data_IF_460614474467
#
_entry.id   IF_460614474467
#
_cell.length_a   1.000
_cell.length_b   1.000
_cell.length_c   1.000
_cell.angle_alpha   90.00
_cell.angle_beta   90.00
_cell.angle_gamma   90.00
#
_symmetry.space_group_name_H-M   'P 1'
#
loop_
_entity.id
_entity.type
_entity.pdbx_description
1 polymer ?
#
# COMPACT_ATOMS: atom_id res chain seq x y z
N UNK A 1 -19.32 5.81 8.55
CA UNK A 1 -18.16 4.85 9.01
C UNK A 1 -18.62 5.13 10.39
N UNK A 2 -18.36 3.82 11.26
CA UNK A 2 -18.82 4.02 12.98
C UNK A 2 -18.25 5.26 13.55
N UNK A 3 -19.26 6.40 13.74
CA UNK A 3 -19.36 7.64 14.65
C UNK A 3 -19.09 8.81 13.93
N UNK A 4 -19.63 8.30 11.77
CA UNK A 4 -19.84 9.59 11.21
C UNK A 4 -21.90 9.59 10.89
N UNK A 5 -22.34 10.25 10.41
CA UNK A 5 -23.85 10.47 10.44
C UNK A 5 -24.18 9.95 9.24
N UNK A 6 -25.13 9.00 9.12
CA UNK A 6 -25.34 8.73 7.76
C UNK A 6 -25.73 9.64 6.86
N UNK A 7 -26.37 11.06 7.16
CA UNK A 7 -27.16 11.75 6.46
C UNK A 7 -26.15 12.81 6.03
N UNK A 8 -24.80 12.69 6.26
CA UNK A 8 -23.86 13.38 5.80
C UNK A 8 -22.76 12.64 4.55
N UNK A 9 -23.07 13.52 3.31
CA UNK A 9 -22.29 12.49 2.15
C UNK A 9 -20.71 12.66 2.73
N UNK A 10 -20.60 13.17 2.92
CA UNK A 10 -18.60 12.93 3.92
C UNK A 10 -18.82 11.89 4.42
N UNK A 11 -19.55 11.46 4.97
CA UNK A 11 -19.38 9.71 5.75
C UNK A 11 -18.87 8.84 4.88
N UNK A 12 -19.07 8.91 3.17
CA UNK A 12 -19.30 7.85 2.68
C UNK A 12 -17.46 8.06 1.71
N UNK A 13 -17.11 6.95 1.46
CA UNK A 13 -15.87 6.91 0.00
C UNK A 13 -16.71 6.89 -1.36
N UNK A 14 -16.64 7.59 -2.24
CA UNK A 14 -17.21 7.20 -3.55
C UNK A 14 -16.60 6.11 -3.96
N UNK A 15 -16.80 4.83 -4.59
CA UNK A 15 -15.98 3.81 -5.32
C UNK A 15 -16.71 4.03 -7.11
N UNK A 16 -15.78 4.06 -7.59
CA UNK A 16 -15.58 3.40 -8.90
C UNK A 16 -15.87 2.16 -9.74
N UNK A 17 -17.06 1.77 -9.91
CA UNK A 17 -17.46 0.51 -10.49
C UNK A 17 -16.98 0.12 -11.90
N UNK A 18 -16.08 -0.21 -12.49
CA UNK A 18 -15.81 0.07 -14.15
C UNK A 18 -16.35 -1.29 -14.67
N UNK A 19 -16.32 -0.87 -15.84
CA UNK A 19 -17.29 -2.10 -17.03
C UNK A 19 -16.17 -2.91 -16.89
N UNK A 20 -16.62 -4.07 -17.44
CA UNK A 20 -15.88 -5.29 -17.28
C UNK A 20 -14.73 -5.39 -18.12
N UNK A 21 -14.49 -4.87 -18.90
CA UNK A 21 -13.30 -4.41 -20.37
C UNK A 21 -12.48 -3.79 -19.77
N UNK A 22 -12.81 -2.57 -18.67
CA UNK A 22 -11.83 -1.57 -18.30
C UNK A 22 -10.84 -2.48 -17.14
N UNK A 23 -11.64 -3.28 -16.45
CA UNK A 23 -10.82 -4.07 -15.34
C UNK A 23 -9.77 -5.00 -16.00
N UNK A 24 -10.23 -5.74 -17.23
CA UNK A 24 -9.18 -6.20 -18.38
C UNK A 24 -7.97 -5.72 -18.43
N UNK A 25 -8.70 -4.45 -18.43
CA UNK A 25 -7.19 -3.33 -19.18
C UNK A 25 -6.26 -2.73 -18.04
N UNK A 26 -7.02 -2.87 -16.59
CA UNK A 26 -6.06 -2.66 -15.93
C UNK A 26 -5.35 -3.77 -15.58
N UNK A 27 -5.82 -5.05 -15.27
CA UNK A 27 -5.13 -6.12 -15.41
C UNK A 27 -3.80 -6.23 -15.95
N UNK A 28 -3.66 -5.78 -17.34
CA UNK A 28 -2.78 -5.92 -18.52
C UNK A 28 -1.65 -4.68 -17.39
N UNK A 29 -2.39 -3.39 -18.13
CA UNK A 29 -1.13 -1.91 -17.31
C UNK A 29 -0.79 -2.36 -16.43
N UNK A 30 -1.19 -2.95 -15.09
CA UNK A 30 -1.10 -2.93 -13.95
C UNK A 30 0.59 -4.32 -13.85
N UNK A 31 0.27 -5.14 -14.59
CA UNK A 31 1.58 -5.96 -14.67
C UNK A 31 2.70 -5.73 -15.52
N UNK A 32 2.46 -4.84 -16.70
CA UNK A 32 3.72 -3.89 -16.92
C UNK A 32 4.26 -3.00 -15.99
N UNK A 33 3.34 -2.27 -15.70
CA UNK A 33 3.99 -1.22 -14.58
C UNK A 33 4.29 -2.19 -13.26
N UNK A 34 4.28 -3.20 -12.77
CA UNK A 34 4.91 -3.63 -11.57
C UNK A 34 5.97 -3.94 -11.84
N UNK A 35 6.28 -4.69 -13.55
CA UNK A 35 7.67 -5.17 -13.89
C UNK A 35 8.56 -3.93 -14.72
N UNK A 36 8.05 -2.65 -14.88
CA UNK A 36 8.80 -1.60 -14.89
C UNK A 36 9.21 -0.97 -13.26
N UNK A 37 8.18 -1.06 -12.23
CA UNK A 37 9.11 -0.95 -11.08
C UNK A 37 9.99 -1.73 -10.52
N UNK A 38 9.97 -2.82 -10.32
CA UNK A 38 10.60 -3.72 -10.45
C UNK A 38 12.33 -3.50 -10.81
N UNK A 39 12.10 -3.47 -12.03
CA UNK A 39 13.62 -3.37 -12.84
C UNK A 39 14.24 -1.87 -12.06
N UNK A 40 13.68 -1.04 -12.37
CA UNK A 40 14.00 0.83 -12.06
C UNK A 40 14.35 0.84 -10.33
N UNK A 41 13.51 0.20 -9.56
CA UNK A 41 14.15 0.30 -8.08
C UNK A 41 13.26 1.44 -8.11
N UNK A 42 12.39 1.89 -8.49
CA UNK A 42 11.79 3.55 -8.28
C UNK A 42 10.90 3.54 -7.13
N UNK A 43 10.47 2.13 -6.24
CA UNK A 43 9.89 2.21 -5.04
C UNK A 43 10.90 1.92 -3.62
N UNK A 44 10.63 2.77 -3.05
CA UNK A 44 11.54 2.64 -1.39
C UNK A 44 11.22 1.05 -0.99
N UNK A 45 12.24 0.44 -0.47
CA UNK A 45 12.23 -0.63 0.06
C UNK A 45 11.55 -0.62 1.72
N UNK A 46 10.72 0.51 2.11
CA UNK A 46 10.03 0.91 3.14
C UNK A 46 8.77 0.88 2.84
N UNK A 47 8.25 0.44 1.33
CA UNK A 47 6.98 0.17 1.04
C UNK A 47 6.49 -1.05 1.04
N UNK A 48 5.10 -1.11 1.50
CA UNK A 48 4.86 -2.52 2.13
C UNK A 48 3.22 -2.82 1.32
N UNK A 49 2.77 -1.73 1.70
CA UNK A 49 1.52 -2.05 0.31
C UNK A 49 1.41 -2.39 -1.08
N UNK A 50 0.39 -2.72 -1.36
CA UNK A 50 0.52 -2.65 -3.16
C UNK A 50 1.45 -3.47 -3.98
N UNK A 51 2.17 -4.72 -2.67
CA UNK A 51 3.75 -5.19 -3.32
C UNK A 51 3.84 -6.34 -3.38
N UNK A 52 3.89 -6.92 -4.61
CA UNK A 52 4.05 -8.68 -4.31
C UNK A 52 5.25 -8.87 -2.82
N UNK A 53 4.72 -9.76 -1.99
CA UNK A 53 5.39 -10.44 -1.26
C UNK A 53 5.93 -9.52 -0.22
N UNK A 54 5.14 -8.33 -0.03
CA UNK A 54 5.07 -7.42 1.48
C UNK A 54 3.74 -7.40 2.14
N UNK A 55 3.68 -7.51 3.41
CA UNK A 55 2.34 -7.01 3.98
C UNK A 55 2.70 -6.48 5.07
N UNK A 56 1.40 -6.63 5.56
CA UNK A 56 1.20 -5.52 7.17
C UNK A 56 2.35 -6.03 8.25
N UNK A 57 2.37 -7.73 8.36
CA UNK A 57 3.01 -8.13 9.14
C UNK A 57 5.03 -8.25 8.87
N UNK A 58 5.24 -7.93 7.95
CA UNK A 58 6.81 -7.74 7.03
C UNK A 58 6.93 -6.13 7.67
N UNK A 59 5.66 -5.23 7.03
CA UNK A 59 6.00 -3.35 7.68
C UNK A 59 6.08 -3.87 9.43
N UNK A 60 5.81 -3.95 10.45
CA UNK A 60 5.98 -4.31 11.58
C UNK A 60 6.91 -4.86 12.03
N UNK A 61 7.29 -5.97 11.36
CA UNK A 61 8.72 -6.39 11.70
C UNK A 61 9.61 -5.89 11.44
N UNK A 62 9.58 -5.07 9.98
CA UNK A 62 10.69 -4.27 9.97
C UNK A 62 10.84 -3.01 10.91
N UNK A 63 9.14 -2.03 11.13
CA UNK A 63 9.10 -1.36 12.42
C UNK A 63 9.96 -1.57 13.30
N UNK A 64 10.06 -2.52 14.33
CA UNK A 64 9.93 -3.22 15.38
C UNK A 64 11.72 -3.36 15.24
N UNK A 65 12.35 -3.88 13.89
CA UNK A 65 13.66 -4.25 13.86
C UNK A 65 14.45 -2.97 13.87
N UNK A 66 13.73 -1.89 13.68
CA UNK A 66 14.13 -0.52 13.14
C UNK A 66 14.34 0.37 14.63
N UNK A 67 13.58 0.20 15.49
CA UNK A 67 13.08 0.43 16.96
C UNK A 67 14.48 0.26 17.52
N UNK A 68 14.86 -1.41 17.62
CA UNK A 68 15.53 -2.12 18.49
C UNK A 68 17.03 -1.27 17.91
N UNK A 69 17.41 -1.32 16.58
CA UNK A 69 18.80 -0.76 16.52
C UNK A 69 18.84 0.42 16.68
N UNK A 70 17.68 1.37 16.43
CA UNK A 70 17.73 2.73 17.35
C UNK A 70 18.22 3.15 18.96
N UNK A 71 17.73 2.21 19.71
CA UNK A 71 17.92 2.09 21.32
C UNK A 71 19.32 1.79 21.34
N UNK A 72 19.87 0.47 20.27
CA UNK A 72 20.63 0.15 20.82
C UNK A 72 22.32 1.04 20.80
N UNK A 73 21.97 1.81 19.76
CA UNK A 73 22.52 3.43 19.28
C UNK A 73 22.26 4.40 20.40
N UNK A 74 21.96 4.40 21.09
CA UNK A 74 21.71 5.63 22.26
C UNK A 74 20.95 6.94 21.35
N UNK A 75 20.08 6.49 20.54
CA UNK A 75 19.44 7.48 19.10
C UNK A 75 17.56 7.57 19.37
N UNK A 76 17.48 7.01 21.10
CA UNK A 76 15.97 6.99 21.33
C UNK A 76 16.07 7.49 22.62
#
# INVERSE_FOLDING_TARGET
>A
GKGKSAADPASYRPVCILPALSKILETVVKTDFEIHLAKTEALPNTQFGFRRGRSTTTALATAHAKWLKAEQRGKL
#
